data_IF_943066149235
#
_entry.id   IF_943066149235
#
_cell.length_a   1.000
_cell.length_b   1.000
_cell.length_c   1.000
_cell.angle_alpha   90.00
_cell.angle_beta   90.00
_cell.angle_gamma   90.00
#
_symmetry.space_group_name_H-M   'P 1'
#
loop_
_entity.id
_entity.type
_entity.pdbx_description
1 polymer ?
#
# COMPACT_ATOMS: atom_id res chain seq x y z
N UNK A 1 6.47 2.74 -32.18
CA UNK A 1 7.39 3.78 -32.17
C UNK A 1 8.72 3.71 -31.42
N UNK A 2 10.12 2.72 -32.07
CA UNK A 2 10.79 2.67 -30.74
C UNK A 2 11.61 4.07 -30.56
N UNK A 3 11.49 4.81 -31.30
CA UNK A 3 12.25 6.24 -31.30
C UNK A 3 11.75 6.89 -29.95
N UNK A 4 10.73 6.66 -29.49
CA UNK A 4 9.46 7.17 -28.19
C UNK A 4 10.72 6.99 -26.40
N UNK A 5 10.88 5.24 -27.22
CA UNK A 5 11.44 4.57 -26.12
C UNK A 5 12.96 5.02 -25.29
N UNK A 6 13.41 5.28 -26.60
CA UNK A 6 15.17 5.60 -26.45
C UNK A 6 15.04 7.11 -25.80
N UNK A 7 14.07 8.14 -26.39
CA UNK A 7 14.07 8.95 -25.98
C UNK A 7 13.78 9.29 -23.89
N UNK A 8 12.50 8.56 -24.19
CA UNK A 8 12.37 8.49 -22.60
C UNK A 8 13.52 7.98 -21.65
N UNK A 9 14.17 6.90 -22.44
CA UNK A 9 15.49 5.83 -21.16
C UNK A 9 16.70 7.21 -21.22
N UNK A 10 16.83 8.11 -22.33
CA UNK A 10 17.86 8.99 -22.29
C UNK A 10 17.74 10.47 -21.26
N UNK A 11 16.27 10.53 -21.24
CA UNK A 11 15.52 11.30 -20.11
C UNK A 11 15.45 11.33 -19.03
N UNK A 12 15.12 9.88 -18.40
CA UNK A 12 15.44 9.35 -17.28
C UNK A 12 16.39 9.43 -16.67
N UNK A 13 17.36 8.98 -17.74
CA UNK A 13 19.18 9.14 -17.19
C UNK A 13 19.29 10.46 -16.79
N UNK A 14 19.55 11.54 -17.97
CA UNK A 14 19.69 12.91 -17.13
C UNK A 14 18.85 13.22 -16.60
N UNK A 15 17.44 13.06 -16.03
CA UNK A 15 16.87 13.14 -14.54
C UNK A 15 17.54 12.70 -13.43
N UNK A 16 17.99 11.26 -13.44
CA UNK A 16 18.87 11.09 -12.29
C UNK A 16 20.39 11.50 -12.14
N UNK A 17 20.86 12.01 -13.28
CA UNK A 17 21.94 13.00 -13.03
C UNK A 17 22.17 14.32 -12.21
N UNK A 18 20.81 14.83 -12.91
CA UNK A 18 20.88 15.83 -12.15
C UNK A 18 20.15 16.50 -10.72
N UNK A 19 19.38 15.24 -10.70
CA UNK A 19 18.94 14.82 -9.30
C UNK A 19 20.13 14.21 -8.04
N UNK A 20 21.09 13.75 -8.66
CA UNK A 20 22.45 13.26 -7.74
C UNK A 20 23.11 14.13 -7.44
N UNK A 21 23.38 15.72 -7.83
CA UNK A 21 23.36 16.91 -7.63
C UNK A 21 22.95 17.77 -6.82
N UNK A 22 21.50 17.18 -6.33
CA UNK A 22 20.97 18.04 -5.46
C UNK A 22 20.81 17.09 -4.35
N UNK A 23 21.78 16.96 -4.00
CA UNK A 23 21.95 16.13 -2.39
C UNK A 23 20.80 16.75 -1.37
N UNK A 24 19.45 16.00 -1.11
CA UNK A 24 19.19 16.19 -0.34
C UNK A 24 19.30 16.81 1.11
N UNK A 25 18.23 18.20 1.29
CA UNK A 25 18.27 18.73 2.59
C UNK A 25 18.31 17.34 3.50
N UNK A 26 19.74 17.76 4.09
CA UNK A 26 19.95 16.78 5.72
C UNK A 26 18.48 16.71 6.25
N UNK A 27 17.97 15.64 6.15
CA UNK A 27 16.69 15.14 6.82
C UNK A 27 16.98 15.32 8.07
N UNK A 28 16.57 16.57 8.79
CA UNK A 28 16.32 16.71 10.03
C UNK A 28 15.91 15.28 10.64
N UNK A 29 16.81 15.24 11.70
CA UNK A 29 16.70 13.79 12.47
C UNK A 29 15.45 13.55 12.76
N UNK A 30 14.68 12.40 12.67
CA UNK A 30 13.16 12.86 13.05
C UNK A 30 13.33 12.81 14.40
N UNK A 31 12.93 13.78 14.87
CA UNK A 31 12.19 14.16 16.36
C UNK A 31 12.48 13.32 17.24
N UNK A 32 13.16 12.61 17.99
CA UNK A 32 13.58 11.53 19.11
C UNK A 32 11.83 11.47 19.52
N UNK A 33 11.55 9.82 18.81
CA UNK A 33 10.14 9.85 19.48
C UNK A 33 9.96 10.15 21.15
N UNK A 34 9.67 9.97 21.65
CA UNK A 34 9.81 10.42 23.13
C UNK A 34 9.04 9.08 23.66
N UNK A 35 9.68 8.40 24.34
CA UNK A 35 9.22 6.36 25.34
C UNK A 35 7.47 7.52 25.37
N UNK A 36 6.40 6.01 25.60
CA UNK A 36 5.42 6.64 26.06
C UNK A 36 5.45 6.66 27.35
N UNK A 37 5.23 7.73 27.65
CA UNK A 37 4.66 8.01 29.15
C UNK A 37 3.22 7.27 29.61
N UNK A 38 3.00 5.81 30.24
CA UNK A 38 2.12 5.55 30.67
C UNK A 38 1.96 6.26 31.98
N UNK A 39 0.57 6.53 32.18
CA UNK A 39 0.05 6.48 33.22
C UNK A 39 -0.37 5.47 34.02
N UNK A 40 -0.31 5.52 35.33
CA UNK A 40 -0.61 4.41 36.54
C UNK A 40 -1.90 3.78 36.20
N UNK A 41 -2.13 2.92 35.99
CA UNK A 41 -3.85 2.19 35.74
C UNK A 41 -4.60 2.59 36.57
N UNK A 42 -4.47 3.17 37.68
CA UNK A 42 -5.32 3.55 38.94
C UNK A 42 -5.69 4.89 38.70
N UNK A 43 -5.19 5.49 37.65
CA UNK A 43 -5.83 7.17 37.30
C UNK A 43 -6.38 7.32 35.63
N UNK A 44 -6.37 6.56 35.21
CA UNK A 44 -6.51 6.50 33.62
C UNK A 44 -8.42 6.90 33.20
N UNK A 45 -9.09 6.99 33.76
CA UNK A 45 -10.29 7.61 33.61
C UNK A 45 -10.98 8.91 34.08
N UNK A 46 -10.24 9.32 32.96
CA UNK A 46 -10.43 10.66 32.71
C UNK A 46 -10.84 11.59 31.26
N UNK A 47 -12.14 10.89 30.89
CA UNK A 47 -12.84 11.56 29.82
C UNK A 47 -12.76 13.15 29.58
N UNK A 48 -12.57 13.62 28.56
CA UNK A 48 -12.30 14.60 27.95
C UNK A 48 -13.56 14.84 27.32
N UNK A 49 -14.59 15.44 27.77
CA UNK A 49 -16.11 16.24 26.89
C UNK A 49 -15.58 16.47 25.66
N UNK A 50 -15.19 15.43 24.45
CA UNK A 50 -15.52 16.44 23.08
C UNK A 50 -16.55 17.42 22.89
N UNK A 51 -16.19 18.38 22.38
CA UNK A 51 -17.23 19.44 22.48
C UNK A 51 -18.11 19.10 20.42
N UNK A 52 -19.58 19.45 20.73
CA UNK A 52 -20.11 19.08 19.54
C UNK A 52 -19.38 19.24 17.93
N UNK A 53 -19.97 18.13 16.60
CA UNK A 53 -19.92 18.36 15.63
C UNK A 53 -20.41 19.62 14.90
N UNK A 54 -19.44 19.75 13.62
CA UNK A 54 -19.80 20.77 12.84
C UNK A 54 -20.22 20.14 12.26
N UNK A 55 -21.72 20.00 11.40
CA UNK A 55 -22.27 19.54 10.29
C UNK A 55 -21.82 19.80 8.75
N UNK A 56 -21.23 18.82 7.93
CA UNK A 56 -20.28 18.80 6.86
C UNK A 56 -21.63 18.82 6.17
N UNK A 57 -22.29 19.35 5.22
CA UNK A 57 -23.21 20.09 4.10
C UNK A 57 -21.88 20.49 3.25
N UNK A 58 -21.79 19.56 1.93
CA UNK A 58 -21.29 19.60 0.54
C UNK A 58 -22.33 19.77 -0.17
N UNK A 59 -22.67 20.40 -1.35
CA UNK A 59 -23.67 20.79 -2.21
C UNK A 59 -22.91 20.73 -3.55
N UNK A 60 -23.34 19.59 -4.32
CA UNK A 60 -23.27 19.31 -5.25
C UNK A 60 -23.55 19.69 -6.55
N UNK A 61 -22.89 20.52 -7.47
CA UNK A 61 -23.70 21.07 -8.35
C UNK A 61 -23.88 20.06 -9.87
N UNK A 62 -24.76 19.99 -10.01
CA UNK A 62 -25.17 19.41 -11.39
C UNK A 62 -25.56 20.29 -12.63
N UNK A 63 -24.40 20.08 -12.83
CA UNK A 63 -24.09 21.29 -14.73
C UNK A 63 -24.65 19.79 -15.18
N UNK A 64 -25.55 19.77 -16.16
CA UNK A 64 -25.72 19.23 -17.41
C UNK A 64 -25.27 19.68 -18.83
N UNK A 65 -24.57 18.80 -19.66
CA UNK A 65 -24.16 19.28 -20.79
C UNK A 65 -24.07 17.72 -21.13
N UNK A 66 -25.52 17.47 -22.34
CA UNK A 66 -25.71 16.31 -22.79
C UNK A 66 -24.18 16.31 -24.41
N UNK A 67 -24.01 15.16 -24.56
CA UNK A 67 -23.85 14.92 -25.99
C UNK A 67 -22.75 13.91 -26.43
N UNK A 68 -23.48 13.11 -27.28
CA UNK A 68 -22.80 11.98 -27.85
C UNK A 68 -23.01 10.13 -26.97
N UNK A 69 -23.63 9.99 -26.54
CA UNK A 69 -23.79 8.03 -27.11
C UNK A 69 -23.05 7.72 -28.03
N UNK A 70 -22.26 7.66 -28.36
CA UNK A 70 -21.29 6.70 -29.43
C UNK A 70 -21.50 5.35 -28.92
N UNK A 71 -22.62 4.53 -28.90
CA UNK A 71 -22.71 3.30 -28.66
C UNK A 71 -21.72 2.00 -29.58
N UNK A 72 -20.33 2.14 -29.37
CA UNK A 72 -19.34 1.07 -29.34
C UNK A 72 -19.92 -0.36 -28.98
N UNK A 73 -20.70 -1.08 -29.58
CA UNK A 73 -21.09 -2.19 -29.02
C UNK A 73 -19.73 -3.29 -29.40
N UNK A 74 -18.85 -2.85 -28.13
CA UNK A 74 -18.18 -4.15 -27.41
C UNK A 74 -18.68 -5.07 -27.01
N UNK A 75 -18.97 -5.83 -27.62
CA UNK A 75 -19.45 -7.26 -26.82
C UNK A 75 -18.32 -7.59 -25.90
N UNK A 76 -17.92 -6.71 -25.17
CA UNK A 76 -16.88 -7.50 -23.73
C UNK A 76 -17.80 -8.81 -23.43
N UNK A 77 -17.04 -9.83 -23.79
CA UNK A 77 -17.35 -11.10 -23.53
C UNK A 77 -16.60 -11.51 -21.72
N UNK A 78 -17.40 -11.66 -20.89
CA UNK A 78 -16.64 -10.97 -19.51
C UNK A 78 -16.07 -12.38 -19.20
N UNK A 79 -14.88 -12.23 -19.24
CA UNK A 79 -13.57 -13.14 -18.51
C UNK A 79 -14.12 -14.32 -17.90
N UNK A 80 -14.20 -15.21 -18.43
CA UNK A 80 -14.86 -16.99 -17.96
C UNK A 80 -14.21 -17.06 -16.19
N UNK A 81 -14.84 -17.31 -15.78
CA UNK A 81 -13.86 -17.40 -14.22
C UNK A 81 -13.11 -18.55 -14.45
N UNK A 82 -12.27 -19.59 -15.07
CA UNK A 82 -11.59 -20.36 -15.26
C UNK A 82 -10.00 -19.48 -15.15
N UNK A 83 -10.68 -18.20 -16.52
CA UNK A 83 -9.20 -16.70 -16.83
C UNK A 83 -8.95 -16.41 -15.41
N UNK A 84 -10.10 -16.20 -14.56
CA UNK A 84 -9.75 -15.11 -13.97
C UNK A 84 -8.84 -15.64 -12.49
N UNK A 85 -9.06 -17.14 -12.65
CA UNK A 85 -8.30 -18.00 -11.80
C UNK A 85 -6.75 -18.43 -12.37
N UNK A 86 -6.56 -18.55 -13.30
CA UNK A 86 -5.73 -18.98 -13.40
C UNK A 86 -4.34 -17.59 -13.61
N UNK A 87 -4.41 -16.48 -13.55
CA UNK A 87 -3.55 -15.22 -13.50
C UNK A 87 -3.52 -15.35 -12.27
N UNK A 88 -4.01 -15.50 -11.24
CA UNK A 88 -4.23 -15.58 -9.44
C UNK A 88 -3.15 -16.92 -9.58
N UNK A 89 -3.44 -18.11 -9.92
CA UNK A 89 -2.68 -18.99 -9.67
C UNK A 89 -1.22 -18.78 -9.70
N UNK A 90 -1.02 -18.36 -10.94
CA UNK A 90 0.48 -17.90 -11.58
C UNK A 90 1.14 -16.52 -10.55
N UNK A 91 0.60 -16.10 -10.62
CA UNK A 91 0.85 -14.87 -9.19
C UNK A 91 0.99 -15.76 -7.82
N UNK A 92 0.12 -16.52 -7.58
CA UNK A 92 0.12 -17.41 -6.06
C UNK A 92 1.38 -18.20 -6.03
N UNK A 93 2.05 -19.12 -7.60
CA UNK A 93 3.10 -19.48 -7.50
C UNK A 93 4.58 -18.65 -7.77
N UNK A 94 4.34 -17.53 -8.13
CA UNK A 94 5.67 -16.27 -8.02
C UNK A 94 5.66 -16.16 -6.90
N UNK A 95 4.84 -15.77 -5.72
CA UNK A 95 4.91 -15.11 -5.16
C UNK A 95 5.45 -16.57 -3.77
N UNK A 96 4.90 -17.72 -4.29
CA UNK A 96 5.53 -19.12 -3.02
C UNK A 96 6.75 -19.13 -3.38
N UNK A 97 7.56 -18.63 -4.53
CA UNK A 97 9.13 -19.06 -4.90
C UNK A 97 9.79 -17.63 -4.11
N UNK A 98 9.42 -16.43 -3.97
CA UNK A 98 9.62 -15.25 -3.04
C UNK A 98 9.46 -15.80 -1.92
N UNK A 99 8.25 -16.38 -1.10
CA UNK A 99 8.84 -16.45 0.28
C UNK A 99 9.51 -17.70 0.72
N UNK A 100 9.88 -18.67 -0.61
CA UNK A 100 10.98 -19.67 -0.22
C UNK A 100 12.39 -18.66 -0.47
N UNK A 101 12.86 -18.44 -0.87
CA UNK A 101 13.80 -17.56 -1.18
C UNK A 101 13.95 -16.99 0.19
N UNK A 102 13.31 -16.16 0.54
CA UNK A 102 12.71 -14.85 2.05
C UNK A 102 13.11 -16.21 2.94
N UNK A 103 13.06 -17.24 3.11
CA UNK A 103 12.75 -18.58 4.15
C UNK A 103 14.50 -18.75 4.19
N UNK A 104 14.86 -19.13 3.29
CA UNK A 104 15.84 -19.86 3.07
C UNK A 104 17.18 -18.91 3.42
N UNK A 105 17.26 -17.15 3.82
CA UNK A 105 17.49 -16.00 4.64
C UNK A 105 17.72 -16.37 5.71
N UNK A 106 18.67 -15.75 7.09
CA UNK A 106 18.52 -15.79 8.53
C UNK A 106 17.65 -14.98 9.10
N UNK A 107 17.20 -13.57 8.27
CA UNK A 107 16.06 -13.17 8.52
C UNK A 107 14.80 -13.59 8.14
N UNK A 108 14.64 -14.30 7.17
CA UNK A 108 13.36 -14.91 6.80
C UNK A 108 13.43 -16.42 7.64
N UNK A 109 14.06 -17.30 8.11
CA UNK A 109 14.11 -18.20 8.92
C UNK A 109 13.56 -17.79 10.69
N UNK A 110 13.93 -16.69 11.05
CA UNK A 110 13.60 -15.67 12.31
C UNK A 110 11.68 -15.29 12.18
N UNK A 111 11.66 -15.20 10.88
CA UNK A 111 10.24 -14.69 10.65
C UNK A 111 9.17 -16.21 10.48
N UNK A 112 9.72 -17.36 9.46
CA UNK A 112 8.88 -18.40 9.83
C UNK A 112 8.81 -18.82 11.12
N UNK A 113 9.80 -18.66 11.87
CA UNK A 113 9.19 -19.03 13.49
C UNK A 113 8.70 -18.55 14.07
N UNK A 114 8.26 -16.92 14.06
CA UNK A 114 7.70 -15.95 14.46
C UNK A 114 6.23 -16.83 14.05
N UNK A 115 5.86 -17.30 12.90
CA UNK A 115 4.98 -17.37 12.22
C UNK A 115 4.04 -18.49 12.63
N UNK A 116 5.34 -19.42 12.88
CA UNK A 116 4.34 -20.64 13.48
C UNK A 116 4.30 -20.50 14.77
N UNK A 117 5.12 -19.74 15.50
CA UNK A 117 4.62 -19.29 16.82
C UNK A 117 3.07 -18.53 16.77
N UNK A 118 2.89 -17.55 16.16
CA UNK A 118 1.40 -16.55 15.78
C UNK A 118 0.43 -17.93 15.52
N UNK A 119 0.41 -18.83 14.31
CA UNK A 119 -0.32 -19.79 13.95
C UNK A 119 -0.39 -20.87 15.37
N UNK A 120 0.50 -21.21 15.77
CA UNK A 120 -0.01 -22.41 17.21
C UNK A 120 -0.06 -21.47 18.52
N UNK A 121 -0.47 -20.37 18.58
CA UNK A 121 -0.79 -19.57 19.83
C UNK A 121 -1.60 -19.95 19.80
N UNK A 122 -2.01 -20.71 21.67
CA UNK A 122 -3.04 -20.97 22.18
C UNK A 122 -4.39 -20.13 22.23
N UNK A 123 -5.05 -20.07 21.72
CA UNK A 123 -6.78 -19.39 21.40
C UNK A 123 -6.90 -18.84 23.26
N UNK A 124 -7.01 -20.12 23.85
CA UNK A 124 -7.69 -20.07 26.05
C UNK A 124 -6.15 -19.70 26.47
N UNK A 125 -5.47 -19.07 26.06
CA UNK A 125 -4.73 -18.18 27.16
C UNK A 125 -4.79 -17.12 27.77
N UNK A 126 -6.18 -16.84 28.31
CA UNK A 126 -7.00 -15.88 29.35
C UNK A 126 -8.10 -15.81 29.96
#
# INVERSE_FOLDING_TARGET
MPDDLQDFLRRAAQKRAAGQKQQRPRKLSPAQRRPPEYTSARTERQIRDIVDAEEIVEAIPVAAVESAVEVVTATEVPPTYEEMTADRDQASTAAAQDLRELFNSPHGIRQAFLMQELFNRPTDRW
#
